data_IF_402960647489
#
_entry.id   IF_402960647489
#
_cell.length_a   1.000
_cell.length_b   1.000
_cell.length_c   1.000
_cell.angle_alpha   90.00
_cell.angle_beta   90.00
_cell.angle_gamma   90.00
#
_symmetry.space_group_name_H-M   'P 1'
#
loop_
_entity.id
_entity.type
_entity.pdbx_description
1 polymer ?
#
# COMPACT_ATOMS: atom_id res chain seq x y z
N UNK A 1 12.92 -43.58 8.54
CA UNK A 1 12.35 -42.74 7.85
C UNK A 1 12.96 -41.62 6.93
N UNK A 2 13.13 -40.90 5.78
CA UNK A 2 13.65 -39.85 5.50
C UNK A 2 13.06 -38.62 6.07
N UNK A 3 13.73 -38.08 6.74
CA UNK A 3 12.66 -36.59 7.45
C UNK A 3 12.32 -35.93 6.56
N UNK A 4 11.22 -35.92 5.49
CA UNK A 4 11.00 -34.30 4.86
C UNK A 4 11.25 -32.99 5.63
N UNK A 5 12.13 -32.55 5.36
CA UNK A 5 12.61 -30.86 6.30
C UNK A 5 11.36 -30.32 5.62
N UNK A 6 10.44 -29.85 6.99
CA UNK A 6 8.85 -28.57 6.85
C UNK A 6 9.35 -27.55 6.41
N UNK A 7 9.65 -26.95 4.74
CA UNK A 7 10.17 -26.03 4.41
C UNK A 7 8.72 -24.65 4.65
N UNK A 8 8.77 -24.16 5.68
CA UNK A 8 7.38 -23.35 5.59
C UNK A 8 7.73 -22.24 4.75
N UNK A 9 6.71 -22.10 3.93
CA UNK A 9 6.83 -20.76 2.66
C UNK A 9 6.00 -19.58 3.10
N UNK A 10 6.48 -18.77 4.28
CA UNK A 10 5.76 -17.37 4.68
C UNK A 10 6.14 -16.52 3.54
N UNK A 11 5.08 -15.99 2.79
CA UNK A 11 4.82 -14.87 1.99
C UNK A 11 4.94 -13.55 2.27
N UNK A 12 6.50 -13.29 2.36
CA UNK A 12 6.82 -11.67 3.07
C UNK A 12 6.85 -10.61 1.97
N UNK A 13 6.20 -10.77 1.10
CA UNK A 13 6.15 -9.81 -0.20
C UNK A 13 4.37 -8.98 0.07
N UNK A 14 4.09 -8.84 1.00
CA UNK A 14 2.32 -8.23 1.66
C UNK A 14 2.95 -6.88 1.17
N UNK A 15 4.10 -5.98 2.00
CA UNK A 15 4.18 -4.84 1.86
C UNK A 15 4.71 -4.12 0.37
N UNK A 16 5.32 -4.77 -0.50
CA UNK A 16 5.86 -4.29 -1.27
C UNK A 16 4.63 -4.83 -2.44
N UNK A 17 4.08 -5.92 -2.37
CA UNK A 17 2.56 -6.25 -3.44
C UNK A 17 1.70 -5.23 -2.84
N UNK A 18 1.36 -4.71 -1.76
CA UNK A 18 0.19 -3.54 -1.40
C UNK A 18 0.82 -2.45 -2.04
N UNK A 19 2.11 -1.40 -1.91
CA UNK A 19 2.55 -0.36 -2.52
C UNK A 19 2.27 -0.38 -4.19
N UNK A 20 2.49 -1.55 -4.77
CA UNK A 20 2.62 -1.76 -6.35
C UNK A 20 0.96 -1.53 -6.94
N UNK A 21 -0.07 -2.47 -5.29
CA UNK A 21 -1.58 -2.44 -6.30
C UNK A 21 -1.93 -0.96 -5.68
N UNK A 22 -1.38 0.28 -4.54
CA UNK A 22 -1.69 1.35 -4.36
C UNK A 22 -1.59 2.28 -5.53
N UNK A 23 -0.05 2.25 -6.50
CA UNK A 23 0.65 2.84 -7.05
C UNK A 23 -0.04 2.87 -8.58
N UNK A 24 -0.45 1.70 -8.65
CA UNK A 24 -1.34 0.76 -10.44
C UNK A 24 -2.41 0.86 -10.30
N UNK A 25 -3.08 1.09 -9.04
CA UNK A 25 -4.96 1.25 -8.43
C UNK A 25 -5.08 2.98 -9.43
N UNK A 26 -4.27 3.78 -8.58
CA UNK A 26 -4.32 5.11 -9.20
C UNK A 26 -3.70 5.60 -10.36
N UNK A 27 -2.18 5.00 -10.56
CA UNK A 27 -1.92 5.42 -11.93
C UNK A 27 -2.52 4.84 -13.07
N UNK A 28 -3.71 3.71 -12.98
CA UNK A 28 -4.52 3.57 -13.96
C UNK A 28 -5.32 4.06 -14.62
N UNK A 29 -6.10 4.96 -13.18
CA UNK A 29 -7.24 5.11 -13.12
C UNK A 29 -7.36 7.19 -13.49
N UNK A 30 -6.00 7.72 -12.75
CA UNK A 30 -7.15 9.48 -12.38
C UNK A 30 -6.00 9.61 -13.86
N UNK A 31 -4.96 9.02 -14.50
CA UNK A 31 -4.44 9.54 -15.64
C UNK A 31 -5.37 9.67 -16.92
N UNK A 32 -6.20 8.08 -16.73
CA UNK A 32 -7.11 7.84 -17.60
C UNK A 32 -8.45 8.79 -17.74
N UNK A 33 -8.77 9.04 -16.65
CA UNK A 33 -10.41 10.22 -15.70
C UNK A 33 -9.68 11.76 -16.39
N UNK A 34 -8.59 12.34 -16.29
CA UNK A 34 -8.18 13.10 -16.90
C UNK A 34 -7.98 13.24 -18.63
N UNK A 35 -6.98 12.11 -19.06
CA UNK A 35 -7.18 11.87 -20.44
C UNK A 35 -8.84 12.01 -21.05
N UNK A 36 -9.83 11.10 -20.33
CA UNK A 36 -10.77 11.28 -21.12
C UNK A 36 -11.98 12.46 -20.95
N UNK A 37 -11.45 13.29 -19.55
CA UNK A 37 -12.07 14.84 -19.46
C UNK A 37 -11.78 15.70 -20.36
N UNK A 38 -10.48 15.90 -20.90
CA UNK A 38 -9.79 16.54 -21.82
C UNK A 38 -10.62 16.20 -23.33
N UNK A 39 -10.31 14.63 -23.64
CA UNK A 39 -10.38 14.45 -24.37
C UNK A 39 -12.35 14.57 -24.98
N UNK A 40 -13.30 15.24 -23.63
CA UNK A 40 -14.78 15.32 -24.14
C UNK A 40 -14.64 16.76 -24.29
N UNK A 41 -13.70 17.80 -24.03
CA UNK A 41 -14.08 18.79 -23.86
C UNK A 41 -13.35 19.54 -25.39
N UNK A 42 -11.85 18.99 -26.13
CA UNK A 42 -10.98 19.38 -27.01
C UNK A 42 -10.60 18.28 -27.84
N UNK A 43 -10.54 18.87 -28.83
CA UNK A 43 -10.04 17.73 -30.42
C UNK A 43 -8.41 17.60 -30.27
N UNK A 44 -7.86 17.52 -29.54
CA UNK A 44 -5.67 17.84 -29.21
C UNK A 44 -5.03 17.28 -28.74
N UNK A 45 -4.60 16.07 -29.10
CA UNK A 45 -4.01 14.98 -28.16
C UNK A 45 -2.84 15.73 -27.67
N UNK A 46 -2.01 16.53 -28.43
CA UNK A 46 -1.33 17.34 -27.48
C UNK A 46 -1.56 18.04 -26.09
N UNK A 47 -2.76 18.54 -26.02
CA UNK A 47 -2.77 19.15 -25.17
C UNK A 47 -2.88 17.81 -23.82
N UNK A 48 -3.77 16.62 -24.17
CA UNK A 48 -3.91 15.27 -23.15
C UNK A 48 -2.92 14.90 -23.02
N UNK A 49 -1.37 14.79 -23.74
CA UNK A 49 -0.17 14.26 -23.49
C UNK A 49 0.31 14.88 -22.67
N UNK A 50 0.11 16.55 -22.54
CA UNK A 50 1.37 17.68 -21.92
C UNK A 50 0.21 17.18 -20.73
N UNK A 51 -0.89 17.34 -20.14
CA UNK A 51 -1.39 17.52 -19.13
C UNK A 51 -1.53 16.14 -18.51
N UNK A 52 -1.65 15.08 -19.13
CA UNK A 52 -1.66 13.73 -18.61
C UNK A 52 0.20 13.60 -18.43
N UNK A 53 1.14 14.10 -18.93
CA UNK A 53 2.37 13.32 -18.52
C UNK A 53 2.91 14.26 -17.32
N UNK A 54 2.29 15.61 -17.24
CA UNK A 54 2.62 16.51 -15.88
C UNK A 54 2.14 16.16 -15.06
N UNK A 55 0.64 15.41 -14.88
CA UNK A 55 -0.51 15.00 -13.89
C UNK A 55 0.34 13.74 -13.57
N UNK A 56 1.06 12.60 -14.27
CA UNK A 56 2.06 11.31 -14.13
C UNK A 56 3.00 11.83 -13.42
N UNK A 57 3.88 12.87 -13.62
CA UNK A 57 5.03 13.36 -13.04
C UNK A 57 4.33 14.10 -11.61
N UNK A 58 3.80 14.40 -11.47
CA UNK A 58 3.21 15.02 -9.97
C UNK A 58 3.00 14.00 -9.34
N UNK A 59 1.80 13.15 -10.10
CA UNK A 59 0.81 12.35 -8.93
C UNK A 59 2.09 11.42 -8.32
N UNK A 60 2.71 10.98 -9.28
CA UNK A 60 3.84 9.70 -8.74
C UNK A 60 4.71 10.05 -7.55
N UNK A 61 5.22 11.46 -7.87
CA UNK A 61 5.99 11.93 -7.12
C UNK A 61 5.03 12.02 -5.52
N UNK A 62 3.92 12.76 -5.78
CA UNK A 62 3.04 13.45 -4.20
C UNK A 62 2.72 11.69 -3.38
N UNK A 63 2.41 10.68 -4.64
CA UNK A 63 2.05 9.41 -3.97
C UNK A 63 3.35 8.60 -3.16
N UNK A 64 4.68 8.68 -4.16
CA UNK A 64 5.69 8.16 -3.44
C UNK A 64 6.08 9.13 -2.18
N UNK A 65 6.36 9.89 -2.21
CA UNK A 65 6.29 10.41 -1.28
C UNK A 65 5.21 10.72 0.22
N UNK A 66 4.50 10.36 -0.31
CA UNK A 66 2.87 9.83 0.82
C UNK A 66 3.42 8.26 1.15
N UNK A 67 3.92 7.53 0.29
CA UNK A 67 4.08 5.95 0.88
C UNK A 67 5.64 6.54 1.63
N UNK A 68 6.33 6.76 1.45
CA UNK A 68 7.98 7.32 2.31
C UNK A 68 7.52 7.93 3.52
N UNK A 69 6.66 8.92 3.71
CA UNK A 69 6.13 9.79 4.82
C UNK A 69 5.37 8.43 5.78
N UNK A 70 4.53 8.00 5.42
CA UNK A 70 3.50 6.70 6.24
C UNK A 70 4.70 5.82 6.81
N UNK A 71 5.72 5.20 6.24
CA UNK A 71 6.46 3.96 6.73
C UNK A 71 7.46 4.69 7.46
N UNK A 72 7.80 5.97 7.22
CA UNK A 72 9.19 6.76 8.24
C UNK A 72 8.24 6.85 9.63
N UNK A 73 7.03 7.29 9.09
CA UNK A 73 6.22 7.81 10.66
C UNK A 73 5.52 6.49 11.22
N UNK A 74 5.89 5.48 10.93
CA UNK A 74 5.61 4.12 11.69
C UNK A 74 6.52 3.99 12.14
N UNK A 75 8.04 4.20 12.00
CA UNK A 75 9.29 3.54 12.16
C UNK A 75 9.89 5.01 13.50
N UNK A 76 9.08 5.98 13.28
CA UNK A 76 8.93 7.27 14.24
C UNK A 76 8.49 6.81 15.34
N UNK A 77 7.45 6.01 15.48
CA UNK A 77 6.48 6.06 16.18
C UNK A 77 7.01 4.63 16.76
N UNK A 78 7.37 3.56 16.42
CA UNK A 78 7.73 2.52 16.69
C UNK A 78 9.18 3.05 17.69
N UNK A 79 10.35 3.50 17.51
CA UNK A 79 11.54 4.28 17.96
C UNK A 79 11.10 4.77 19.62
N UNK A 80 10.03 5.54 19.29
CA UNK A 80 9.12 6.28 20.44
C UNK A 80 8.81 5.42 21.62
N UNK A 81 8.01 4.44 21.47
CA UNK A 81 7.54 3.94 21.82
C UNK A 81 8.12 2.70 22.58
N UNK A 82 8.99 2.58 21.92
CA UNK A 82 10.69 1.50 22.44
C UNK A 82 11.16 2.08 23.23
N UNK A 83 11.65 3.16 23.15
CA UNK A 83 12.45 3.91 23.97
C UNK A 83 11.24 4.74 25.19
N UNK A 84 10.10 4.17 25.47
CA UNK A 84 9.50 4.68 26.43
C UNK A 84 9.30 3.17 27.30
N UNK A 85 9.03 1.86 27.10
CA UNK A 85 9.05 1.06 27.21
C UNK A 85 10.38 0.26 27.87
N UNK A 86 11.83 0.89 27.24
CA UNK A 86 13.16 0.70 27.82
C UNK A 86 12.88 1.76 29.30
N UNK A 87 12.64 2.58 29.21
CA UNK A 87 12.49 3.64 30.48
C UNK A 87 11.38 3.13 31.78
N UNK A 88 10.51 2.66 31.63
CA UNK A 88 9.35 1.97 32.25
C UNK A 88 9.81 0.21 32.76
N UNK A 89 10.31 -0.45 31.80
CA UNK A 89 11.16 -1.39 32.26
C UNK A 89 12.09 -1.73 33.25
N UNK A 90 13.07 0.19 33.52
CA UNK A 90 13.89 0.09 34.38
C UNK A 90 13.44 1.08 35.80
N UNK A 91 12.44 2.24 35.21
CA UNK A 91 11.78 2.48 36.78
C UNK A 91 10.54 1.96 37.16
N UNK A 92 10.42 1.65 36.34
CA UNK A 92 8.80 1.16 37.48
C UNK A 92 8.53 -0.64 36.90
N UNK A 93 9.62 -1.89 37.07
CA UNK A 93 10.28 -3.08 36.83
C UNK A 93 8.94 -3.83 37.47
N UNK A 94 7.76 -2.97 38.88
CA UNK A 94 6.98 -4.26 39.06
C UNK A 94 5.74 -4.21 38.66
N UNK A 95 5.41 -3.02 38.09
CA UNK A 95 4.40 -2.64 37.43
C UNK A 95 4.73 -3.08 35.48
N UNK A 96 5.81 -3.49 35.54
CA UNK A 96 5.65 -4.23 33.72
C UNK A 96 5.79 -5.21 34.02
N UNK A 97 5.91 -5.92 35.12
CA UNK A 97 5.74 -7.51 35.58
C UNK A 97 4.72 -7.97 35.45
N UNK A 98 3.67 -6.85 35.95
CA UNK A 98 1.97 -7.23 36.35
C UNK A 98 1.42 -6.94 34.97
N UNK A 99 2.02 -6.56 34.10
CA UNK A 99 1.43 -6.29 32.42
C UNK A 99 2.15 -7.50 31.78
N UNK A 100 2.85 -7.95 31.94
CA UNK A 100 3.84 -9.41 31.59
C UNK A 100 2.55 -9.93 31.83
N UNK A 101 2.47 -10.11 33.12
CA UNK A 101 1.56 -11.55 33.10
C UNK A 101 0.53 -11.41 32.92
N UNK A 102 -0.36 -10.09 32.84
CA UNK A 102 -1.95 -9.99 32.36
C UNK A 102 -1.59 -10.62 30.83
N UNK A 103 -0.63 -10.00 29.76
CA UNK A 103 -0.78 -10.44 28.76
C UNK A 103 -0.72 -11.94 28.70
N UNK A 104 0.02 -12.84 29.31
CA UNK A 104 -0.46 -14.23 29.41
C UNK A 104 -1.15 -14.82 29.98
N UNK A 105 -1.86 -14.36 31.05
CA UNK A 105 -3.63 -14.38 31.70
C UNK A 105 -4.29 -14.62 30.11
N UNK A 106 -4.07 -13.65 29.44
CA UNK A 106 -4.91 -13.47 28.21
C UNK A 106 -4.82 -14.75 27.50
N UNK A 107 -3.93 -15.33 27.56
CA UNK A 107 -3.28 -16.35 27.03
C UNK A 107 -4.03 -17.70 27.76
N UNK A 108 -4.92 -17.60 28.85
CA UNK A 108 -5.23 -18.96 29.40
C UNK A 108 -4.31 -19.12 30.69
N UNK A 109 -2.69 -18.47 30.97
CA UNK A 109 -1.96 -18.70 31.71
C UNK A 109 -2.18 -18.66 33.27
N UNK A 110 -2.30 -19.40 34.02
CA UNK A 110 -2.21 -19.32 35.44
C UNK A 110 -1.49 -18.35 36.34
N UNK A 111 -1.18 -17.71 37.32
CA UNK A 111 -0.33 -16.86 37.74
C UNK A 111 0.85 -17.70 38.01
N UNK A 112 0.86 -18.82 38.78
CA UNK A 112 1.73 -19.62 39.02
C UNK A 112 2.36 -20.44 37.50
N UNK A 113 1.67 -20.24 36.77
CA UNK A 113 2.16 -20.87 35.60
C UNK A 113 3.17 -19.64 35.09
N UNK A 114 2.59 -18.26 35.20
CA UNK A 114 3.45 -17.01 34.09
C UNK A 114 4.62 -16.89 34.81
N UNK A 115 4.74 -16.65 36.52
CA UNK A 115 5.78 -15.94 37.25
C UNK A 115 7.04 -16.54 37.01
N UNK A 116 7.18 -18.17 36.72
CA UNK A 116 8.45 -18.00 36.60
C UNK A 116 9.06 -17.65 35.07
N UNK A 117 8.17 -17.80 34.06
CA UNK A 117 8.61 -17.14 32.45
C UNK A 117 8.77 -15.62 32.59
N UNK A 118 8.06 -14.04 33.20
CA UNK A 118 7.93 -13.15 33.51
C UNK A 118 9.24 -13.00 34.37
N UNK A 119 9.70 -13.57 35.38
CA UNK A 119 11.04 -13.48 36.05
C UNK A 119 12.23 -13.63 35.23
N UNK A 120 12.08 -14.99 34.26
CA UNK A 120 12.79 -15.46 33.10
C UNK A 120 13.10 -14.11 32.17
N UNK A 121 11.92 -13.66 31.63
CA UNK A 121 12.34 -12.10 30.73
C UNK A 121 12.13 -10.91 31.59
N UNK A 122 12.25 -10.96 32.74
CA UNK A 122 12.34 -9.64 33.74
C UNK A 122 14.25 -9.42 33.37
N UNK A 123 14.69 -10.78 33.97
CA UNK A 123 16.67 -10.82 33.63
C UNK A 123 17.39 -10.40 32.46
N UNK A 124 16.52 -10.30 31.54
CA UNK A 124 16.91 -9.62 30.17
C UNK A 124 16.01 -8.85 29.48
N UNK A 125 16.46 -7.34 30.09
CA UNK A 125 15.67 -6.28 30.03
C UNK A 125 15.24 -5.98 28.01
N UNK A 126 16.73 -6.44 27.30
CA UNK A 126 16.14 -5.90 25.84
C UNK A 126 15.07 -6.67 25.15
N UNK A 127 14.95 -7.95 25.47
CA UNK A 127 14.32 -9.46 24.68
C UNK A 127 12.83 -8.96 25.81
N UNK A 128 12.78 -8.33 27.13
CA UNK A 128 11.63 -8.02 27.91
C UNK A 128 10.74 -6.99 27.04
N UNK A 129 11.68 -6.47 26.59
CA UNK A 129 11.28 -4.81 25.70
C UNK A 129 10.83 -5.17 24.41
N UNK A 130 11.49 -6.01 23.44
CA UNK A 130 11.14 -6.79 22.71
C UNK A 130 9.59 -7.40 22.67
N UNK A 131 9.45 -8.24 23.62
CA UNK A 131 7.87 -8.67 23.75
C UNK A 131 6.99 -8.04 24.22
N UNK A 132 7.07 -6.78 25.02
CA UNK A 132 6.46 -5.70 25.85
C UNK A 132 6.05 -4.94 24.26
N UNK A 133 6.81 -4.55 23.42
CA UNK A 133 6.54 -4.27 22.00
C UNK A 133 5.44 -4.78 21.23
N UNK A 134 6.05 -6.58 21.39
CA UNK A 134 4.94 -7.30 20.41
C UNK A 134 3.42 -7.66 20.76
N UNK A 135 3.83 -7.73 21.89
CA UNK A 135 2.84 -8.34 22.56
C UNK A 135 1.60 -7.35 23.68
N UNK A 136 2.10 -6.19 24.13
CA UNK A 136 1.19 -5.39 24.57
C UNK A 136 1.38 -4.29 23.30
N UNK A 137 1.90 -3.36 22.75
CA UNK A 137 1.74 -2.33 21.99
C UNK A 137 1.11 -3.04 20.61
N UNK A 138 1.64 -4.53 19.90
CA UNK A 138 1.26 -4.77 19.07
C UNK A 138 2.26 -4.50 17.92
N UNK A 139 3.34 -3.93 18.18
CA UNK A 139 4.34 -3.17 17.25
C UNK A 139 5.99 -4.28 16.50
N UNK A 140 5.49 -4.10 15.30
CA UNK A 140 6.72 -4.54 15.23
C UNK A 140 8.06 -4.13 14.68
N UNK A 141 9.15 -4.73 14.41
CA UNK A 141 10.25 -3.60 14.08
C UNK A 141 10.37 -3.43 12.43
N UNK A 142 10.03 -1.94 12.17
CA UNK A 142 10.41 -1.81 10.96
C UNK A 142 11.46 -2.01 10.34
N UNK A 143 11.91 -2.41 8.88
CA UNK A 143 12.82 -2.26 7.79
C UNK A 143 12.97 -1.23 7.72
N UNK A 144 14.13 -0.91 7.85
CA UNK A 144 14.79 0.80 7.84
C UNK A 144 15.30 1.21 6.19
N UNK A 145 15.04 -0.11 5.51
CA UNK A 145 15.00 0.26 3.94
C UNK A 145 13.36 0.46 3.21
N UNK A 146 12.66 0.38 4.57
CA UNK A 146 10.82 0.08 4.25
C UNK A 146 10.27 1.40 3.55
N UNK A 147 11.16 2.84 3.67
CA UNK A 147 10.17 3.98 3.77
C UNK A 147 10.63 4.24 2.21
N UNK A 148 12.17 4.05 2.19
CA UNK A 148 12.56 4.43 0.61
C UNK A 148 12.17 3.19 -0.27
N UNK A 149 12.02 2.16 0.12
CA UNK A 149 11.66 1.34 -0.97
C UNK A 149 9.70 1.25 -1.78
N UNK A 150 9.12 1.60 -0.57
CA UNK A 150 7.52 2.05 -0.43
C UNK A 150 7.66 3.04 -1.15
N UNK A 151 8.54 4.23 -1.03
CA UNK A 151 8.19 5.30 -2.58
C UNK A 151 8.66 5.12 -3.58
N UNK A 152 9.39 4.36 -3.98
CA UNK A 152 9.95 4.15 -4.77
C UNK A 152 9.12 2.70 -5.66
N UNK A 153 8.53 2.15 -5.30
CA UNK A 153 7.48 0.98 -5.82
C UNK A 153 6.09 1.31 -5.80
N UNK A 154 5.73 2.70 -5.24
CA UNK A 154 4.05 3.25 -5.42
C UNK A 154 4.74 4.27 -6.59
N UNK A 155 5.70 5.02 -6.68
CA UNK A 155 5.79 6.07 -8.22
C UNK A 155 5.90 5.53 -8.95
N UNK A 156 6.89 4.39 -9.09
CA UNK A 156 7.26 3.39 -10.35
C UNK A 156 5.47 2.79 -10.90
N UNK A 157 5.12 2.25 -9.54
CA UNK A 157 4.02 1.46 -10.36
C UNK A 157 2.78 2.63 -10.82
N UNK A 158 3.02 3.82 -10.10
CA UNK A 158 2.18 4.97 -10.67
C UNK A 158 2.44 5.50 -11.68
N UNK A 159 3.88 5.45 -12.34
CA UNK A 159 4.08 6.02 -13.41
C UNK A 159 4.02 4.55 -14.59
N UNK A 160 3.84 3.04 -14.07
CA UNK A 160 3.57 2.46 -15.18
C UNK A 160 2.23 2.51 -15.79
N UNK A 161 1.39 2.71 -14.52
CA UNK A 161 0.06 2.56 -15.03
C UNK A 161 -0.70 3.71 -15.64
N UNK A 162 0.19 4.85 -15.47
CA UNK A 162 -0.78 6.44 -16.17
C UNK A 162 -0.17 6.57 -17.46
N UNK A 163 1.09 5.88 -18.00
CA UNK A 163 1.52 6.21 -19.35
C UNK A 163 0.66 5.17 -20.14
N UNK A 164 -0.15 3.78 -19.65
CA UNK A 164 -1.11 2.98 -20.47
C UNK A 164 -2.04 4.10 -20.71
N UNK A 165 -3.09 4.57 -20.32
CA UNK A 165 -4.48 5.22 -20.79
C UNK A 165 -3.62 6.82 -21.78
N UNK A 166 -2.06 6.91 -21.50
CA UNK A 166 -2.01 8.47 -22.63
C UNK A 166 -1.17 7.92 -23.46
N UNK A 167 -1.25 6.57 -24.16
CA UNK A 167 -0.07 5.83 -25.05
C UNK A 167 -0.54 5.98 -26.12
N UNK A 168 -2.55 5.82 -26.41
CA UNK A 168 -2.88 5.83 -28.21
C UNK A 168 -2.78 7.93 -28.20
N UNK A 169 -2.65 8.56 -26.90
CA UNK A 169 -2.55 9.81 -27.63
C UNK A 169 -1.37 10.19 -28.32
N UNK A 170 -0.29 9.30 -27.92
CA UNK A 170 1.12 10.00 -28.04
C UNK A 170 1.30 9.35 -29.71
N UNK A 171 -0.02 8.24 -29.94
CA UNK A 171 0.05 7.73 -31.44
C UNK A 171 -0.23 8.30 -32.19
N UNK A 172 -1.65 8.76 -31.90
CA UNK A 172 -2.80 9.83 -32.49
C UNK A 172 -2.96 11.08 -32.55
N UNK A 173 -2.87 12.35 -33.36
CA UNK A 173 -3.02 13.52 -33.12
C UNK A 173 -4.21 14.03 -32.88
N UNK A 174 -5.67 13.31 -32.99
CA UNK A 174 -6.71 13.68 -33.10
C UNK A 174 -7.32 13.41 -31.52
N UNK A 175 -7.76 13.66 -30.48
CA UNK A 175 -8.39 13.04 -29.35
C UNK A 175 -9.61 12.35 -29.21
N UNK A 176 -10.44 12.64 -30.14
CA UNK A 176 -11.77 11.94 -30.68
C UNK A 176 -11.22 10.73 -30.82
N UNK A 177 -10.28 10.35 -32.00
CA UNK A 177 -9.94 9.01 -32.75
C UNK A 177 -8.82 8.27 -31.44
N UNK A 178 -8.54 9.07 -30.80
CA UNK A 178 -7.33 8.50 -29.30
C UNK A 178 -8.71 7.68 -28.52
N UNK A 179 -9.23 8.97 -28.21
CA UNK A 179 -10.22 7.89 -26.77
C UNK A 179 -10.65 6.86 -26.93
N UNK A 180 -11.42 6.41 -27.56
CA UNK A 180 -12.39 5.07 -27.75
C UNK A 180 -10.87 3.64 -27.80
N UNK A 181 -9.71 4.39 -28.12
CA UNK A 181 -8.19 3.44 -27.97
C UNK A 181 -7.71 3.71 -26.48
N UNK A 182 -8.02 4.05 -25.91
CA UNK A 182 -7.50 4.96 -24.76
C UNK A 182 -8.18 4.15 -24.18
N UNK A 183 -9.96 4.09 -24.04
CA UNK A 183 -10.98 3.50 -23.30
C UNK A 183 -10.80 2.00 -23.47
N UNK A 184 -10.73 1.26 -24.40
CA UNK A 184 -10.31 0.06 -24.60
C UNK A 184 -8.84 -1.07 -23.95
N UNK A 185 -7.99 -0.05 -24.11
CA UNK A 185 -6.68 -0.59 -23.27
C UNK A 185 -6.75 -0.32 -22.19
N UNK A 186 -7.08 0.70 -21.54
CA UNK A 186 -7.45 1.18 -20.23
C UNK A 186 -8.43 0.30 -19.36
N UNK A 187 -9.51 -0.07 -19.95
CA UNK A 187 -10.69 -0.95 -19.56
C UNK A 187 -9.98 -2.95 -19.50
N UNK A 188 -9.08 -3.27 -20.18
CA UNK A 188 -7.96 -4.48 -20.50
C UNK A 188 -7.40 -4.10 -19.20
N UNK A 189 -6.46 -3.11 -18.90
CA UNK A 189 -5.41 -3.36 -18.56
C UNK A 189 -6.15 -3.32 -16.81
N UNK A 190 -6.92 -2.12 -16.75
CA UNK A 190 -7.94 -2.03 -15.25
C UNK A 190 -8.44 -3.61 -14.64
N UNK A 191 -8.74 -4.46 -15.73
CA UNK A 191 -9.53 -6.27 -15.46
C UNK A 191 -8.51 -6.83 -15.49
N UNK A 192 -7.50 -6.51 -16.03
CA UNK A 192 -6.07 -7.42 -15.61
C UNK A 192 -5.65 -7.18 -14.62
N UNK A 193 -5.22 -6.16 -14.05
CA UNK A 193 -4.65 -6.01 -12.65
C UNK A 193 -5.17 -6.47 -11.74
N UNK A 194 -6.91 -5.80 -12.05
CA UNK A 194 -7.84 -5.68 -10.75
C UNK A 194 -8.29 -7.67 -10.78
N UNK A 195 -7.79 -8.22 -11.70
CA UNK A 195 -7.69 -9.93 -11.59
C UNK A 195 -6.41 -10.45 -10.74
N UNK A 196 -5.29 -10.01 -11.32
CA UNK A 196 -4.03 -10.55 -10.31
C UNK A 196 -4.11 -9.76 -8.96
N UNK A 197 -4.33 -8.63 -8.85
CA UNK A 197 -4.71 -7.93 -7.28
C UNK A 197 -5.26 -8.62 -6.47
N UNK A 198 -7.02 -9.34 -7.39
CA UNK A 198 -7.67 -10.12 -6.55
C UNK A 198 -6.87 -11.31 -5.97
N UNK A 199 -6.18 -12.01 -7.27
CA UNK A 199 -5.20 -13.43 -6.44
C UNK A 199 -4.73 -12.95 -5.88
N UNK A 200 -3.78 -11.86 -6.04
CA UNK A 200 -2.46 -11.96 -4.62
C UNK A 200 -2.87 -11.41 -3.32
N UNK A 201 -4.17 -10.19 -3.08
CA UNK A 201 -5.00 -10.39 -1.51
C UNK A 201 -5.51 -11.19 -1.29
N UNK A 202 -6.14 -11.96 -1.91
CA UNK A 202 -6.72 -13.47 -1.15
C UNK A 202 -8.34 -13.20 -1.93
N UNK A 203 -8.82 -12.25 -2.36
CA UNK A 203 -10.31 -12.30 -2.79
C UNK A 203 -10.26 -12.79 -3.99
N UNK A 204 -12.09 -12.60 -4.85
CA UNK A 204 -12.34 -13.47 -5.56
C UNK A 204 -11.70 -12.75 -6.92
N UNK A 205 -10.71 -13.27 -7.43
CA UNK A 205 -10.20 -12.37 -8.47
C UNK A 205 -11.25 -11.58 -9.49
N UNK A 206 -12.35 -12.53 -9.85
CA UNK A 206 -12.96 -11.79 -11.08
C UNK A 206 -13.99 -10.59 -10.52
N UNK A 207 -14.38 -10.92 -8.96
CA UNK A 207 -14.90 -9.33 -8.40
C UNK A 207 -14.04 -8.18 -8.41
N UNK A 208 -12.82 -8.74 -8.06
CA UNK A 208 -12.09 -7.84 -7.77
C UNK A 208 -11.65 -6.77 -9.00
N UNK A 209 -11.50 -7.64 -10.28
CA UNK A 209 -11.57 -7.12 -12.10
C UNK A 209 -12.34 -6.19 -12.00
N UNK A 210 -13.82 -6.77 -12.13
CA UNK A 210 -15.09 -6.19 -12.04
C UNK A 210 -15.29 -4.49 -11.91
N UNK A 211 -15.25 -4.89 -10.18
CA UNK A 211 -14.89 -3.62 -9.19
C UNK A 211 -13.65 -2.05 -9.75
N UNK A 212 -12.71 -2.54 -10.38
CA UNK A 212 -11.33 -1.76 -10.88
C UNK A 212 -11.79 -1.15 -11.90
N UNK A 213 -12.70 -1.86 -13.31
CA UNK A 213 -12.83 -1.59 -14.07
C UNK A 213 -14.14 -0.57 -13.83
N UNK A 214 -15.35 -1.07 -12.92
CA UNK A 214 -16.22 0.21 -12.77
C UNK A 214 -15.90 1.17 -11.88
N UNK A 215 -14.79 0.57 -11.13
CA UNK A 215 -14.50 2.35 -10.78
C UNK A 215 -13.35 3.63 -11.42
N UNK A 216 -12.95 2.21 -12.40
CA UNK A 216 -11.92 3.49 -13.55
C UNK A 216 -12.91 4.05 -14.79
N UNK A 217 -14.28 3.20 -14.65
CA UNK A 217 -14.81 3.85 -15.90
C UNK A 217 -16.13 5.00 -15.11
N UNK A 218 -16.18 4.78 -13.68
CA UNK A 218 -16.83 6.15 -12.79
C UNK A 218 -16.24 7.25 -13.05
N UNK A 219 -14.98 6.97 -12.90
CA UNK A 219 -13.99 7.97 -12.51
C UNK A 219 -13.91 8.83 -14.31
N UNK A 220 -13.55 8.03 -14.92
CA UNK A 220 -13.56 8.71 -16.42
C UNK A 220 -14.69 9.16 -16.82
N UNK A 221 -15.76 8.44 -16.53
CA UNK A 221 -17.27 8.81 -16.90
C UNK A 221 -17.64 10.26 -16.40
N UNK A 222 -17.74 10.59 -15.17
CA UNK A 222 -17.87 11.47 -14.44
C UNK A 222 -16.33 13.07 -15.15
N UNK A 223 -15.32 12.74 -14.88
CA UNK A 223 -14.81 13.55 -16.10
C UNK A 223 -14.66 13.86 -16.91
N UNK A 224 -15.28 13.61 -17.83
CA UNK A 224 -16.02 13.58 -19.09
C UNK A 224 -17.02 14.28 -19.19
N UNK A 225 -18.05 14.17 -18.23
CA UNK A 225 -19.12 14.78 -18.38
C UNK A 225 -18.97 16.33 -17.71
N UNK A 226 -17.90 16.22 -16.23
CA UNK A 226 -17.83 17.68 -15.72
C UNK A 226 -16.87 18.51 -16.67
N UNK A 227 -16.01 18.13 -17.47
CA UNK A 227 -15.35 18.63 -18.83
C UNK A 227 -16.00 19.22 -19.45
N UNK A 228 -17.22 18.08 -20.37
CA UNK A 228 -18.14 18.15 -21.16
C UNK A 228 -19.41 19.65 -20.86
N UNK A 229 -19.50 19.80 -19.37
CA UNK A 229 -20.37 20.93 -18.81
C UNK A 229 -19.54 21.98 -18.93
N UNK A 230 -18.20 22.07 -18.54
CA UNK A 230 -17.85 23.32 -18.35
C UNK A 230 -17.17 23.66 -19.86
N UNK A 231 -17.06 23.37 -21.02
CA UNK A 231 -16.47 23.50 -21.75
C UNK A 231 -17.23 24.22 -23.37
#
# INVERSE_FOLDING_TARGET
MPVTPHVERHFTAGDTVRDVVIGMSDGLTVPFALAAGLSGALDASAIVVTAGLAEVAAGSIAMGLGGYLAAKSDAEHYASERRREQQEVKEIPAEEVAETTEIFRSYGLTPEESVRVVQALARKPETWVDFMMRFELGLERPDARRAARSALTIAGAYVGGGLIPLLPYLLVASARRALPISIVVTLVALAVFGFVKGRFTGSRPLKSAIQTVLIGALAAGMAFVLARAIS
#
